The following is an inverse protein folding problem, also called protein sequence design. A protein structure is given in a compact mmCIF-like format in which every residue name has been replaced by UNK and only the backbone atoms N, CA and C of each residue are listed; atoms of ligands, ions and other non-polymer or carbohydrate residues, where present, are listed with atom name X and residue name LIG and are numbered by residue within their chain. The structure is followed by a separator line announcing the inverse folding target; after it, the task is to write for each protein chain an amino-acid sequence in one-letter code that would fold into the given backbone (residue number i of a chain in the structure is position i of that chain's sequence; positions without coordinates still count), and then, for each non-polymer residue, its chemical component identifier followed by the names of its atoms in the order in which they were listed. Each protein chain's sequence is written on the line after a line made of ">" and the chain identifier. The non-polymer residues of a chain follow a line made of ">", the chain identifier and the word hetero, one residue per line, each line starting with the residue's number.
data_IF_931818326719
#
_entry.id   IF_931818326719
#
_cell.length_a   1.000
_cell.length_b   1.000
_cell.length_c   1.000
_cell.angle_alpha   90.00
_cell.angle_beta   90.00
_cell.angle_gamma   90.00
#
_symmetry.space_group_name_H-M   'P 1'
#
loop_
_entity.id
_entity.type
_entity.pdbx_description
1 polymer ?
#
# COMPACT_ATOMS: atom_id res chain seq x y z
N UNK A 1 1.88 -16.29 -17.12
CA UNK A 1 1.37 -16.02 -15.62
C UNK A 1 1.27 -14.48 -15.07
N UNK A 2 0.12 -13.65 -15.45
CA UNK A 2 -0.06 -12.52 -14.93
C UNK A 2 -1.65 -12.21 -13.92
N UNK A 3 -1.94 -12.90 -13.54
CA UNK A 3 -3.27 -12.99 -12.73
C UNK A 3 -2.53 -13.29 -10.79
N UNK A 4 -1.98 -14.07 -11.13
CA UNK A 4 -1.64 -14.33 -9.91
C UNK A 4 -0.82 -13.29 -8.98
N UNK A 5 -0.35 -11.80 -9.66
CA UNK A 5 0.48 -10.76 -9.05
C UNK A 5 -0.76 -9.63 -8.70
N UNK A 6 -1.94 -9.61 -9.00
CA UNK A 6 -3.05 -8.67 -9.16
C UNK A 6 -4.01 -8.86 -7.37
N UNK A 7 -3.84 -10.19 -7.54
CA UNK A 7 -4.69 -10.34 -6.39
C UNK A 7 -3.30 -10.64 -5.08
N UNK A 8 -2.07 -10.79 -5.08
CA UNK A 8 -1.39 -10.66 -4.33
C UNK A 8 -1.15 -9.36 -3.89
N UNK A 9 -1.09 -8.29 -4.55
CA UNK A 9 -0.81 -6.86 -4.71
C UNK A 9 -2.26 -6.60 -4.09
N UNK A 10 -3.33 -6.69 -4.09
CA UNK A 10 -4.29 -6.23 -3.58
C UNK A 10 -4.49 -6.59 -2.49
N UNK A 11 -4.05 -7.84 -1.94
CA UNK A 11 -3.61 -8.39 -0.48
C UNK A 11 -2.70 -7.63 0.21
N UNK A 12 -1.18 -7.14 -0.19
CA UNK A 12 -0.74 -6.02 0.37
C UNK A 12 -1.19 -5.02 0.51
N UNK A 13 -1.68 -4.19 -0.75
CA UNK A 13 -2.28 -2.87 -0.70
C UNK A 13 -3.37 -3.14 0.73
N UNK A 14 -4.26 -3.76 1.06
CA UNK A 14 -5.41 -3.86 2.16
C UNK A 14 -4.69 -4.07 3.65
N UNK A 15 -3.49 -4.46 3.74
CA UNK A 15 -1.93 -5.09 4.71
C UNK A 15 -1.88 -3.66 4.77
N UNK A 16 -1.27 -3.04 3.97
CA UNK A 16 -0.31 -2.20 4.04
C UNK A 16 -1.18 -0.40 4.73
N UNK A 17 -2.63 -0.80 3.77
CA UNK A 17 -4.00 0.40 4.37
C UNK A 17 -3.91 0.44 5.96
N UNK A 18 -4.61 -0.93 6.37
CA UNK A 18 -4.83 -1.59 8.06
C UNK A 18 -3.46 -0.77 8.57
N UNK A 19 -2.63 -1.19 8.46
CA UNK A 19 -0.90 -0.54 9.36
C UNK A 19 -1.06 0.40 9.39
N UNK A 20 -1.21 1.09 8.64
CA UNK A 20 -1.32 2.67 8.37
C UNK A 20 -2.20 3.50 9.38
N UNK A 21 -3.38 3.00 9.38
CA UNK A 21 -4.99 3.68 10.18
C UNK A 21 -4.07 3.21 11.41
N UNK A 22 -3.81 2.11 12.18
CA UNK A 22 -3.43 1.36 13.02
C UNK A 22 -2.10 2.42 13.57
N UNK A 23 -1.06 2.62 13.08
CA UNK A 23 -0.06 3.68 13.60
C UNK A 23 -0.52 4.91 13.76
N UNK A 24 -1.68 5.62 12.68
CA UNK A 24 -2.14 6.92 12.60
C UNK A 24 -2.79 6.94 14.48
N UNK A 25 -3.43 6.19 14.66
CA UNK A 25 -4.15 5.73 16.22
C UNK A 25 -3.16 5.66 16.93
N UNK A 26 -2.21 4.83 16.92
CA UNK A 26 -0.80 4.69 18.08
C UNK A 26 -0.74 6.27 18.01
N UNK A 27 -0.16 6.85 16.91
CA UNK A 27 0.71 8.18 16.84
C UNK A 27 -0.16 9.24 17.99
N UNK A 28 -1.40 9.26 17.61
CA UNK A 28 -2.79 10.31 18.14
C UNK A 28 -2.76 9.74 19.38
N UNK A 29 -2.67 8.49 19.58
CA UNK A 29 -2.81 8.03 21.27
C UNK A 29 -1.23 8.68 22.43
N UNK A 30 -0.39 8.11 21.68
CA UNK A 30 0.79 8.88 22.26
C UNK A 30 1.29 9.98 21.50
N UNK A 31 0.04 11.34 21.85
CA UNK A 31 1.02 12.34 20.84
C UNK A 31 1.19 13.30 22.07
N UNK A 32 1.71 13.15 23.41
CA UNK A 32 2.22 13.67 24.29
C UNK A 32 4.03 12.94 24.68
N UNK A 33 3.70 12.04 23.90
CA UNK A 33 5.26 11.38 24.06
C UNK A 33 6.04 11.65 22.79
N UNK A 34 7.24 12.25 22.56
CA UNK A 34 7.67 12.93 21.05
C UNK A 34 7.95 11.78 20.74
N UNK A 35 8.82 10.90 21.46
CA UNK A 35 9.55 9.61 21.07
C UNK A 35 8.69 8.82 20.58
N UNK A 36 7.72 8.21 21.03
CA UNK A 36 6.77 7.43 20.37
C UNK A 36 5.96 7.87 19.30
N UNK A 37 5.40 9.18 19.42
CA UNK A 37 4.37 9.95 18.60
C UNK A 37 5.59 9.42 16.87
N UNK A 38 6.62 10.13 16.87
CA UNK A 38 7.94 10.27 15.54
C UNK A 38 8.02 8.72 15.36
N UNK A 39 7.88 7.79 16.15
CA UNK A 39 8.18 6.21 15.96
C UNK A 39 6.95 5.90 15.22
N UNK A 40 5.85 6.46 15.47
CA UNK A 40 4.41 5.91 14.90
C UNK A 40 4.61 6.88 13.91
N UNK A 41 4.48 8.02 13.72
CA UNK A 41 4.60 8.54 12.27
C UNK A 41 5.44 8.00 11.40
N UNK A 42 6.53 8.14 11.38
CA UNK A 42 7.54 6.87 10.67
C UNK A 42 6.97 5.84 9.89
N UNK A 43 6.28 5.14 10.61
CA UNK A 43 5.53 3.63 10.30
C UNK A 43 4.73 3.96 9.75
N UNK A 44 3.86 4.75 10.33
CA UNK A 44 2.29 5.25 9.31
C UNK A 44 2.91 5.82 7.78
N UNK A 45 4.21 6.57 7.48
CA UNK A 45 4.39 7.38 6.42
C UNK A 45 5.10 5.91 5.61
N UNK A 46 5.54 5.20 6.39
CA UNK A 46 5.90 3.76 5.58
C UNK A 46 5.15 3.11 4.88
N UNK A 47 3.80 2.35 5.65
CA UNK A 47 2.95 1.69 5.50
C UNK A 47 1.98 2.40 4.35
N UNK A 48 1.79 3.51 4.62
CA UNK A 48 0.91 4.88 3.50
C UNK A 48 1.62 4.50 1.62
N UNK A 49 3.21 4.93 2.25
CA UNK A 49 3.58 4.67 0.74
C UNK A 49 3.62 3.10 0.13
N UNK A 50 3.53 2.26 1.04
CA UNK A 50 3.64 0.89 0.46
C UNK A 50 2.27 0.42 0.03
N UNK A 51 1.32 1.41 0.40
CA UNK A 51 -0.29 0.94 -0.23
C UNK A 51 -0.41 1.36 -1.29
N UNK A 52 0.40 3.10 -1.52
CA UNK A 52 0.55 3.81 -2.50
C UNK A 52 0.99 2.81 -4.10
N UNK A 53 2.21 2.27 -3.40
CA UNK A 53 3.16 1.44 -4.21
C UNK A 53 1.88 0.16 -4.79
N UNK A 54 1.59 -0.44 -3.79
CA UNK A 54 0.66 -1.86 -4.23
C UNK A 54 -0.75 -1.63 -4.97
N UNK A 55 -0.82 -0.50 -4.65
CA UNK A 55 -2.56 -0.01 -5.78
C UNK A 55 -1.58 0.28 -6.77
N UNK A 56 -1.15 1.17 -7.40
CA UNK A 56 -0.92 1.27 -8.84
C UNK A 56 -0.44 -0.44 -9.53
N UNK A 57 -0.06 -1.10 -8.68
CA UNK A 57 0.07 -2.71 -9.22
C UNK A 57 -1.33 -3.16 -10.08
N UNK A 58 -1.71 -3.49 -9.17
CA UNK A 58 -3.49 -3.74 -9.64
C UNK A 58 -4.54 -2.70 -10.14
N UNK A 59 -4.21 -1.71 -10.04
CA UNK A 59 -4.67 -0.30 -10.91
C UNK A 59 -4.19 -0.07 -12.07
N UNK A 60 -2.85 -0.71 -12.49
CA UNK A 60 -1.99 -0.21 -13.76
C UNK A 60 -3.28 -1.36 -15.07
N UNK A 61 -4.14 -0.76 -15.82
CA UNK A 61 -4.75 -1.00 -16.70
C UNK A 61 -3.90 -2.33 -17.29
N UNK A 62 -4.20 -3.35 -17.45
CA UNK A 62 -3.62 -4.70 -18.14
C UNK A 62 -2.92 -3.91 -19.74
N UNK A 63 -2.26 -3.76 -19.67
CA UNK A 63 -1.88 -3.13 -21.03
C UNK A 63 -2.53 -3.92 -22.26
N UNK A 64 -3.44 -3.93 -22.55
CA UNK A 64 -3.64 -4.65 -24.00
C UNK A 64 -2.75 -4.78 -25.14
N UNK A 65 -1.53 -4.94 -24.84
CA UNK A 65 -0.53 -5.13 -25.81
C UNK A 65 -0.33 -6.19 -26.28
N UNK A 66 -0.94 -6.91 -26.55
CA UNK A 66 -0.81 -8.40 -27.57
C UNK A 66 -2.28 -8.92 -28.10
N UNK A 67 -2.87 -8.42 -28.68
CA UNK A 67 -4.17 -8.37 -29.45
C UNK A 67 -4.13 -7.96 -30.75
N UNK A 68 -3.16 -7.01 -31.21
CA UNK A 68 -3.29 -6.34 -32.42
C UNK A 68 -1.39 -6.66 -33.56
N UNK A 69 -1.60 -8.12 -33.60
CA UNK A 69 -0.29 -7.93 -34.34
C UNK A 69 -0.44 -9.67 -35.22
N UNK A 70 -0.84 -10.15 -36.25
CA UNK A 70 -1.21 -9.15 -37.25
C UNK A 70 -2.19 -10.17 -38.31
N UNK A 71 -3.03 -9.34 -39.03
CA UNK A 71 -3.21 -9.44 -40.36
C UNK A 71 -2.70 -10.65 -40.93
#
# INVERSE_FOLDING_TARGET
>A
MRQLDSIQAQQKYLEHSSLSDHFERLKTVYASNAQLYYKYAELQYFHKSRAFYYRNFFMAPVTQASMMTGI
#
